data_IF_479749061790
#
_entry.id   IF_479749061790
#
_cell.length_a   1.000
_cell.length_b   1.000
_cell.length_c   1.000
_cell.angle_alpha   90.00
_cell.angle_beta   90.00
_cell.angle_gamma   90.00
#
_symmetry.space_group_name_H-M   'P 1'
#
loop_
_entity.id
_entity.type
_entity.pdbx_description
1 polymer ?
#
# COMPACT_ATOMS: atom_id res chain seq x y z
N UNK A 1 -25.71 3.32 -2.06
CA UNK A 1 -24.19 3.03 -1.46
C UNK A 1 -23.63 3.53 -0.30
N UNK A 2 -22.86 2.91 0.59
CA UNK A 2 -22.58 3.35 2.05
C UNK A 2 -21.47 3.97 1.50
N UNK A 3 -21.31 5.16 1.94
CA UNK A 3 -19.62 5.65 1.31
C UNK A 3 -18.67 5.22 2.37
N UNK A 4 -17.76 4.43 1.78
CA UNK A 4 -16.93 3.92 2.32
C UNK A 4 -15.55 4.70 2.59
N UNK A 5 -14.96 4.83 3.79
CA UNK A 5 -14.28 6.03 4.95
C UNK A 5 -12.87 5.51 5.23
N UNK A 6 -12.07 5.63 3.83
CA UNK A 6 -10.32 5.11 3.87
C UNK A 6 -9.62 6.00 4.80
N UNK A 7 -8.69 5.28 5.06
CA UNK A 7 -7.76 5.71 6.05
C UNK A 7 -6.29 6.42 4.98
N UNK A 8 -6.15 4.96 4.27
CA UNK A 8 -4.83 5.29 3.14
C UNK A 8 -5.31 4.73 1.72
N UNK A 9 -4.91 4.84 0.58
CA UNK A 9 -5.20 3.90 -0.28
C UNK A 9 -4.89 2.77 -0.41
N UNK A 10 -5.13 2.12 -1.21
CA UNK A 10 -5.89 0.75 -1.05
C UNK A 10 -4.48 -0.06 -1.95
N UNK A 11 -3.93 -0.89 -1.13
CA UNK A 11 -2.86 -1.42 -1.65
C UNK A 11 -3.19 -2.52 -3.36
N UNK A 12 -3.67 -2.11 -3.92
CA UNK A 12 -4.18 -2.42 -5.20
C UNK A 12 -3.29 -4.01 -5.39
N UNK A 13 -2.18 -3.20 -5.78
CA UNK A 13 -0.67 -4.34 -6.79
C UNK A 13 -0.53 -5.86 -5.48
N UNK A 14 -0.86 -5.49 -4.55
CA UNK A 14 -0.38 -6.64 -3.79
C UNK A 14 -1.60 -7.81 -3.86
N UNK A 15 -2.99 -6.50 -3.48
CA UNK A 15 -4.12 -7.25 -3.72
C UNK A 15 -4.51 -8.39 -5.16
N UNK A 16 -3.88 -7.45 -6.48
CA UNK A 16 -3.97 -8.64 -7.58
C UNK A 16 -3.11 -10.01 -7.96
N UNK A 17 -1.96 -9.48 -7.04
CA UNK A 17 -0.74 -10.54 -6.61
C UNK A 17 -1.07 -11.91 -5.87
N UNK A 18 -2.22 -11.45 -4.89
CA UNK A 18 -2.85 -12.59 -3.91
C UNK A 18 -3.85 -12.75 -4.77
N UNK A 19 -4.48 -12.52 -5.77
CA UNK A 19 -5.94 -13.29 -6.68
C UNK A 19 -4.78 -14.31 -7.64
N UNK A 20 -3.60 -13.83 -8.10
CA UNK A 20 -3.21 -13.98 -9.55
C UNK A 20 -2.42 -15.46 -9.02
N UNK A 21 -2.11 -15.63 -7.69
CA UNK A 21 -1.16 -16.72 -7.14
C UNK A 21 -1.80 -17.53 -6.55
N UNK A 22 -3.14 -16.83 -6.04
CA UNK A 22 -4.11 -18.08 -5.58
C UNK A 22 -4.02 -17.78 -3.94
N UNK A 23 -3.03 -17.04 -3.71
CA UNK A 23 -2.75 -16.95 -1.86
C UNK A 23 -3.89 -17.20 -0.94
N UNK A 24 -4.40 -17.30 -0.08
CA UNK A 24 -5.49 -17.40 0.51
C UNK A 24 -5.14 -16.47 2.13
N UNK A 25 -6.04 -15.09 1.77
CA UNK A 25 -6.10 -13.92 2.48
C UNK A 25 -5.30 -14.56 4.10
N UNK A 26 -6.32 -15.28 4.58
CA UNK A 26 -6.20 -16.02 5.81
C UNK A 26 -4.83 -16.03 6.15
N UNK A 27 -4.50 -16.99 5.07
CA UNK A 27 -3.11 -17.01 5.87
C UNK A 27 -2.29 -16.17 5.51
N UNK A 28 -2.06 -15.75 5.11
CA UNK A 28 -1.60 -13.97 5.14
C UNK A 28 -1.60 -13.72 6.66
N UNK A 29 -2.78 -13.59 6.88
CA UNK A 29 -3.25 -13.01 8.39
C UNK A 29 -2.80 -13.65 9.31
N UNK A 30 -2.82 -15.13 9.18
CA UNK A 30 -2.11 -16.18 10.18
C UNK A 30 -0.21 -15.96 9.94
N UNK A 31 0.07 -15.80 9.12
CA UNK A 31 1.70 -14.81 8.89
C UNK A 31 1.64 -14.11 9.81
N UNK A 32 0.98 -12.72 9.76
CA UNK A 32 1.02 -11.58 10.44
C UNK A 32 1.28 -11.66 12.02
N UNK A 33 -0.04 -13.03 12.31
CA UNK A 33 -0.53 -12.97 13.74
C UNK A 33 -1.76 -11.94 13.89
N UNK A 34 -2.56 -11.71 12.65
CA UNK A 34 -3.44 -11.21 12.50
C UNK A 34 -4.89 -11.40 12.44
N UNK A 35 -6.20 -11.10 12.79
CA UNK A 35 -7.08 -11.24 12.45
C UNK A 35 -7.65 -11.41 10.71
N UNK A 36 -8.16 -12.24 10.27
CA UNK A 36 -8.47 -12.21 8.47
C UNK A 36 -8.70 -10.49 8.20
N UNK A 37 -9.92 -10.46 9.48
CA UNK A 37 -10.70 -8.60 9.15
C UNK A 37 -9.58 -7.42 9.06
N UNK A 38 -8.42 -7.50 10.22
CA UNK A 38 -8.09 -6.67 10.55
C UNK A 38 -6.77 -6.32 9.04
N UNK A 39 -6.15 -8.17 8.89
CA UNK A 39 -5.98 -7.88 7.25
C UNK A 39 -6.39 -7.41 6.17
N UNK A 40 -7.64 -7.70 6.15
CA UNK A 40 -8.47 -7.15 5.29
C UNK A 40 -8.92 -5.32 4.90
N UNK A 41 -8.51 -5.24 6.50
CA UNK A 41 -8.84 -4.11 6.48
C UNK A 41 -7.51 -2.82 6.40
N UNK A 42 -6.18 -3.65 6.56
CA UNK A 42 -4.66 -2.72 5.93
C UNK A 42 -5.21 -2.86 4.42
N UNK A 43 -5.14 -4.39 3.64
CA UNK A 43 -5.27 -3.89 2.46
C UNK A 43 -6.41 -3.56 1.60
N UNK A 44 -7.44 -3.30 2.15
CA UNK A 44 -8.48 -2.23 1.27
C UNK A 44 -8.36 -0.92 2.17
N UNK A 45 -7.70 -0.33 2.70
CA UNK A 45 -7.54 0.79 3.35
C UNK A 45 -8.64 1.51 3.70
N UNK A 46 -9.18 0.60 4.76
CA UNK A 46 -10.56 1.15 5.56
C UNK A 46 -9.86 0.78 7.39
N UNK A 47 -8.66 0.06 7.82
CA UNK A 47 -7.66 0.52 8.57
C UNK A 47 -6.24 1.22 8.39
N UNK A 48 -5.24 0.84 9.59
CA UNK A 48 -4.15 1.36 9.58
C UNK A 48 -3.31 1.29 8.24
N UNK A 49 -2.50 1.23 8.03
CA UNK A 49 -1.26 1.16 6.99
C UNK A 49 -0.40 -0.44 8.00
N UNK A 50 0.09 -1.26 6.90
CA UNK A 50 1.27 -2.37 7.38
C UNK A 50 2.26 -1.49 7.92
N UNK A 51 2.56 -2.04 9.03
CA UNK A 51 3.93 -1.72 9.79
C UNK A 51 4.86 -2.02 8.60
N UNK A 52 6.18 -1.71 9.40
CA UNK A 52 7.32 -1.96 8.40
C UNK A 52 8.07 -2.87 8.24
N UNK A 53 7.80 -3.94 9.76
CA UNK A 53 8.29 -5.35 10.09
C UNK A 53 7.07 -6.28 9.40
N UNK A 54 5.46 -5.88 9.36
CA UNK A 54 4.52 -7.02 8.70
C UNK A 54 5.09 -6.61 7.27
N UNK A 55 5.80 -5.94 6.56
CA UNK A 55 5.85 -5.65 5.16
C UNK A 55 7.15 -6.62 4.63
N UNK A 56 8.00 -6.45 5.65
CA UNK A 56 9.55 -7.24 5.66
C UNK A 56 9.24 -9.10 5.85
N UNK A 57 7.96 -9.52 6.64
CA UNK A 57 7.56 -10.48 6.43
C UNK A 57 7.03 -10.66 5.32
N UNK A 58 6.09 -10.30 4.73
CA UNK A 58 4.94 -10.53 3.54
C UNK A 58 6.56 -10.55 1.93
N UNK A 59 7.20 -9.33 2.23
CA UNK A 59 8.48 -9.68 1.35
C UNK A 59 9.37 -10.47 0.91
N UNK A 60 9.70 -11.02 2.13
CA UNK A 60 10.31 -12.20 2.17
C UNK A 60 9.86 -13.51 1.94
N UNK A 61 8.63 -13.86 2.83
CA UNK A 61 7.74 -14.88 2.23
C UNK A 61 7.14 -14.94 0.87
N UNK A 62 6.91 -14.02 0.25
CA UNK A 62 6.59 -13.83 -1.33
C UNK A 62 7.71 -13.77 -2.25
N UNK A 63 9.01 -13.27 -1.89
CA UNK A 63 9.95 -13.24 -2.54
C UNK A 63 9.49 -11.72 -3.85
N UNK A 64 9.36 -10.42 -3.21
CA UNK A 64 8.41 -9.23 -3.38
C UNK A 64 9.25 -8.17 -2.98
N UNK A 65 9.17 -7.06 -3.60
CA UNK A 65 9.75 -5.68 -2.90
C UNK A 65 8.59 -4.88 -2.76
N UNK A 66 9.03 -4.54 -1.49
CA UNK A 66 7.80 -3.29 -1.22
C UNK A 66 7.78 -2.05 -1.51
N UNK A 67 8.74 -1.63 -2.51
CA UNK A 67 8.51 -0.38 -3.34
C UNK A 67 8.19 -0.93 -4.71
N UNK A 68 7.92 -2.10 -4.88
CA UNK A 68 6.94 -1.90 -6.27
C UNK A 68 5.60 -1.93 -5.56
N UNK A 69 5.31 -3.16 -4.32
CA UNK A 69 3.94 -3.20 -4.02
C UNK A 69 3.02 -2.49 -3.15
N UNK A 70 3.62 -1.82 -2.33
CA UNK A 70 3.25 -0.86 -1.22
C UNK A 70 3.50 0.32 -1.56
N UNK A 71 5.03 0.85 -2.02
CA UNK A 71 5.13 2.23 -2.02
C UNK A 71 4.45 2.86 -3.36
N UNK A 72 4.28 3.96 -3.32
CA UNK A 72 4.22 5.22 -4.48
C UNK A 72 4.97 5.73 -5.12
N UNK A 73 5.31 5.67 -6.62
CA UNK A 73 6.57 6.81 -6.90
C UNK A 73 5.25 8.04 -7.03
N UNK A 74 5.64 9.06 -6.12
CA UNK A 74 5.28 10.48 -5.92
C UNK A 74 4.64 10.99 -4.84
N UNK A 75 5.00 10.69 -3.91
CA UNK A 75 5.19 11.90 -2.82
C UNK A 75 6.17 12.23 -1.56
N UNK A 76 7.13 12.99 -2.29
CA UNK A 76 7.70 14.17 -1.90
C UNK A 76 6.46 15.19 -2.36
N UNK A 77 5.85 15.75 -1.16
CA UNK A 77 5.02 16.63 -1.38
C UNK A 77 6.25 18.28 -1.51
N UNK A 78 7.34 17.91 -0.91
CA UNK A 78 8.54 18.90 -1.42
C UNK A 78 8.34 18.88 -3.38
N UNK A 79 9.04 18.07 -3.52
CA UNK A 79 9.39 18.24 -5.09
C UNK A 79 8.44 18.31 -6.00
N UNK A 80 6.97 18.33 -5.43
CA UNK A 80 5.78 18.63 -6.11
C UNK A 80 5.29 20.48 -5.92
N UNK A 81 5.91 20.81 -4.97
CA UNK A 81 6.02 22.75 -4.95
C UNK A 81 7.17 23.10 -5.50
N UNK A 82 8.04 22.31 -5.14
CA UNK A 82 9.11 23.02 -6.02
C UNK A 82 9.16 23.08 -7.50
N UNK A 83 8.89 22.35 -8.00
CA UNK A 83 8.75 21.75 -9.63
C UNK A 83 7.40 22.88 -10.27
N UNK A 84 6.44 22.90 -9.34
CA UNK A 84 5.39 24.27 -9.64
C UNK A 84 6.02 25.51 -9.48
N UNK A 85 6.71 26.01 -8.87
CA UNK A 85 7.29 27.22 -8.66
C UNK A 85 7.94 27.63 -9.38
N UNK A 86 9.37 26.38 -9.69
CA UNK A 86 10.40 26.80 -11.01
C UNK A 86 9.61 26.79 -12.77
N UNK A 87 8.35 26.00 -12.69
CA UNK A 87 8.09 26.32 -13.86
C UNK A 87 6.99 27.54 -13.68
N UNK A 88 6.38 28.15 -12.76
CA UNK A 88 6.19 29.78 -12.81
C UNK A 88 6.93 30.77 -13.42
N UNK A 89 8.16 30.62 -12.69
CA UNK A 89 9.35 31.74 -13.16
C UNK A 89 9.85 31.37 -14.19
N UNK A 90 9.67 29.96 -14.79
CA UNK A 90 10.06 29.97 -16.42
C UNK A 90 9.43 30.51 -17.67
N UNK A 91 7.85 31.27 -17.44
CA UNK A 91 6.87 31.57 -18.25
C UNK A 91 6.99 33.14 -18.15
N UNK A 92 8.07 33.80 -17.26
CA UNK A 92 7.93 35.41 -17.00
C UNK A 92 8.89 36.05 -17.94
#
# INVERSE_FOLDING_TARGET
MKQIKRRHVPYTKFKAFLDETGVNQKKVAELLGKSTSAFNQNLNGTGGDFSVAELRVICEQFNISADEYFLRPGVSKMKQKLSKELESEATQ
#
